data_IF_384890469292
#
_entry.id   IF_384890469292
#
_cell.length_a   1.000
_cell.length_b   1.000
_cell.length_c   1.000
_cell.angle_alpha   90.00
_cell.angle_beta   90.00
_cell.angle_gamma   90.00
#
_symmetry.space_group_name_H-M   'P 1'
#
loop_
_entity.id
_entity.type
_entity.pdbx_description
1 polymer ?
#
# COMPACT_ATOMS: atom_id res chain seq x y z
N UNK A 1 13.08 -35.17 -6.68
CA UNK A 1 13.92 -35.44 -5.60
C UNK A 1 14.76 -34.65 -5.54
N UNK A 2 15.51 -33.64 -6.52
CA UNK A 2 16.41 -32.33 -5.89
C UNK A 2 16.16 -31.59 -5.39
N UNK A 3 15.26 -31.22 -5.23
CA UNK A 3 14.93 -29.82 -4.06
C UNK A 3 15.02 -30.43 -3.00
N UNK A 4 14.80 -32.23 -2.58
CA UNK A 4 14.89 -32.67 -1.00
C UNK A 4 16.39 -33.05 -0.82
N UNK A 5 17.10 -33.23 -1.70
CA UNK A 5 18.57 -33.32 -1.31
C UNK A 5 18.97 -32.16 -1.27
N UNK A 6 18.77 -30.86 -1.64
CA UNK A 6 19.24 -29.31 -1.65
C UNK A 6 18.92 -28.99 0.00
N UNK A 7 17.75 -29.56 0.08
CA UNK A 7 17.06 -29.21 1.39
C UNK A 7 17.70 -29.64 2.88
N UNK A 8 18.06 -31.01 2.88
CA UNK A 8 18.93 -31.98 3.71
C UNK A 8 20.18 -31.64 3.96
N UNK A 9 21.11 -31.29 2.40
CA UNK A 9 22.42 -30.51 2.55
C UNK A 9 22.31 -29.47 3.36
N UNK A 10 21.60 -28.54 2.78
CA UNK A 10 21.46 -27.16 3.64
C UNK A 10 21.67 -27.50 5.21
N UNK A 11 19.87 -28.24 5.16
CA UNK A 11 19.92 -28.59 6.40
C UNK A 11 20.79 -28.78 7.74
N UNK A 12 21.55 -30.08 7.05
CA UNK A 12 22.87 -30.59 7.70
C UNK A 12 23.78 -29.76 7.64
N UNK A 13 24.16 -29.22 7.15
CA UNK A 13 25.45 -28.18 6.92
C UNK A 13 24.92 -26.93 8.33
N UNK A 14 23.85 -26.49 8.25
CA UNK A 14 23.41 -25.85 9.14
C UNK A 14 23.26 -26.35 10.84
N UNK A 15 23.67 -27.58 10.76
CA UNK A 15 23.66 -28.14 12.48
C UNK A 15 24.94 -28.97 12.54
N UNK A 16 25.75 -29.07 11.84
CA UNK A 16 27.43 -29.22 12.11
C UNK A 16 28.27 -28.66 12.62
N UNK A 17 28.04 -29.03 14.08
CA UNK A 17 29.09 -27.77 15.06
C UNK A 17 30.58 -28.07 14.10
N UNK A 18 31.07 -28.69 13.34
CA UNK A 18 32.38 -28.55 12.80
C UNK A 18 32.15 -27.73 11.62
N UNK A 19 31.42 -27.55 10.91
CA UNK A 19 31.19 -25.90 10.45
C UNK A 19 31.78 -24.92 10.92
N UNK A 20 32.21 -24.06 10.33
CA UNK A 20 32.73 -22.40 10.38
C UNK A 20 31.51 -21.89 10.66
N UNK A 21 31.39 -20.58 12.07
CA UNK A 21 30.36 -20.19 12.50
C UNK A 21 29.70 -19.38 11.16
N UNK A 22 30.46 -19.10 10.20
CA UNK A 22 29.70 -18.08 9.01
C UNK A 22 29.26 -18.89 7.89
N UNK A 23 29.60 -20.01 8.00
CA UNK A 23 28.99 -21.19 6.83
C UNK A 23 27.52 -21.68 7.23
N UNK A 24 27.43 -21.74 9.03
CA UNK A 24 26.32 -22.25 9.12
C UNK A 24 25.28 -21.45 9.69
N UNK A 25 25.58 -20.10 9.61
CA UNK A 25 24.61 -19.01 9.75
C UNK A 25 24.08 -18.74 8.20
N UNK A 26 25.39 -18.73 7.57
CA UNK A 26 24.30 -18.96 5.68
C UNK A 26 23.67 -20.11 5.85
N UNK A 27 23.98 -21.22 6.06
CA UNK A 27 23.04 -21.95 5.56
C UNK A 27 21.81 -22.08 6.16
N UNK A 28 21.69 -21.40 7.88
CA UNK A 28 20.64 -21.22 7.99
C UNK A 28 19.68 -20.46 7.93
N UNK A 29 20.04 -19.16 7.29
CA UNK A 29 19.43 -17.88 6.51
C UNK A 29 19.05 -18.33 5.10
N UNK A 30 19.54 -19.76 4.33
CA UNK A 30 19.10 -19.99 3.38
C UNK A 30 18.08 -21.05 3.44
N UNK A 31 18.00 -21.50 4.42
CA UNK A 31 17.24 -22.58 5.05
C UNK A 31 15.87 -22.40 5.54
N UNK A 32 16.00 -20.92 5.97
CA UNK A 32 15.12 -19.81 5.97
C UNK A 32 14.03 -19.58 4.96
N UNK A 33 15.28 -18.86 3.70
CA UNK A 33 14.26 -18.34 3.08
C UNK A 33 13.99 -19.19 2.12
N UNK A 34 14.68 -20.64 2.03
CA UNK A 34 13.55 -21.64 1.17
C UNK A 34 12.28 -22.29 1.34
N UNK A 35 12.11 -22.46 3.00
CA UNK A 35 11.02 -22.80 3.26
C UNK A 35 9.83 -21.26 3.33
N UNK A 36 10.40 -20.07 2.83
CA UNK A 36 9.64 -18.97 3.04
C UNK A 36 9.12 -18.87 1.78
N UNK A 37 10.04 -19.19 0.49
CA UNK A 37 9.72 -19.17 -1.19
C UNK A 37 9.23 -20.52 -1.29
N UNK A 38 9.09 -21.67 -0.59
CA UNK A 38 8.42 -23.01 -0.85
C UNK A 38 6.74 -22.06 -0.50
N UNK A 39 6.39 -21.75 0.22
CA UNK A 39 5.14 -21.07 0.80
C UNK A 39 4.36 -19.98 -0.35
N UNK A 40 5.27 -19.35 -0.33
CA UNK A 40 4.92 -17.84 -0.93
C UNK A 40 5.03 -17.93 -2.63
N UNK A 41 5.76 -19.09 -2.92
CA UNK A 41 6.27 -19.54 -4.59
C UNK A 41 6.91 -18.41 -4.19
N UNK A 42 7.92 -19.19 -5.94
CA UNK A 42 9.34 -18.43 -6.23
C UNK A 42 9.06 -16.75 -6.88
N UNK A 43 10.25 -16.11 -6.69
CA UNK A 43 10.33 -14.78 -7.03
C UNK A 43 9.99 -14.65 -8.71
N UNK A 44 9.47 -13.31 -9.01
CA UNK A 44 9.21 -13.26 -10.88
C UNK A 44 10.28 -12.14 -11.31
N UNK A 45 11.07 -11.62 -10.51
CA UNK A 45 12.37 -11.01 -10.58
C UNK A 45 13.56 -10.95 -10.29
N UNK A 46 14.52 -10.84 -10.81
CA UNK A 46 16.09 -10.96 -10.55
C UNK A 46 16.27 -10.34 -9.76
N UNK A 47 17.32 -10.28 -8.48
CA UNK A 47 17.67 -9.76 -7.33
C UNK A 47 18.58 -8.56 -7.86
N UNK A 48 18.26 -7.11 -7.35
CA UNK A 48 19.49 -5.90 -8.14
C UNK A 48 20.24 -6.03 -7.49
N UNK A 49 21.26 -4.69 -7.48
CA UNK A 49 23.01 -5.31 -6.71
C UNK A 49 22.13 -4.66 -5.36
N UNK A 50 21.62 -3.78 -5.19
CA UNK A 50 21.33 -2.92 -4.08
C UNK A 50 20.11 -4.26 -2.72
N UNK A 51 19.62 -5.15 -3.64
CA UNK A 51 19.32 -6.59 -2.88
C UNK A 51 20.31 -7.24 -2.07
N UNK A 52 21.43 -7.41 -3.33
CA UNK A 52 22.36 -8.30 -2.80
C UNK A 52 23.32 -7.39 -1.88
N UNK A 53 23.26 -6.72 -2.59
CA UNK A 53 23.86 -5.92 -1.12
C UNK A 53 23.64 -5.45 0.10
N UNK A 54 22.50 -5.54 0.45
CA UNK A 54 22.01 -5.57 1.70
C UNK A 54 21.74 -6.50 2.02
N UNK A 55 22.00 -7.99 1.69
CA UNK A 55 21.65 -9.18 1.72
C UNK A 55 23.50 -9.45 2.46
N UNK A 56 24.39 -9.35 2.05
CA UNK A 56 25.51 -9.44 2.48
C UNK A 56 26.24 -8.66 3.68
N UNK A 57 25.17 -7.18 3.48
CA UNK A 57 25.48 -5.82 4.72
C UNK A 57 24.78 -6.73 5.79
N UNK A 58 23.53 -7.55 5.69
CA UNK A 58 23.07 -8.20 6.60
C UNK A 58 21.69 -6.62 7.35
N UNK A 59 21.32 -5.94 6.00
CA UNK A 59 20.29 -4.90 6.33
C UNK A 59 19.20 -5.23 5.51
N UNK A 60 18.01 -4.46 6.33
CA UNK A 60 16.97 -4.51 5.25
C UNK A 60 17.19 -2.74 4.00
N UNK A 61 16.49 -3.22 3.13
CA UNK A 61 16.01 -2.44 2.38
C UNK A 61 14.76 -1.60 2.91
N UNK A 62 14.51 -0.78 2.12
CA UNK A 62 12.98 0.37 2.98
C UNK A 62 12.42 0.24 1.82
N UNK A 63 11.02 1.25 1.54
CA UNK A 63 10.40 1.83 1.01
C UNK A 63 9.36 2.32 1.53
N UNK A 64 8.01 3.66 0.52
CA UNK A 64 7.40 4.13 1.43
C UNK A 64 6.13 3.92 0.94
N UNK A 65 5.00 3.49 1.62
CA UNK A 65 4.03 2.91 1.30
C UNK A 65 2.92 4.59 1.81
N UNK A 66 2.10 4.62 0.69
CA UNK A 66 1.28 6.16 1.06
C UNK A 66 0.21 5.74 1.41
N UNK A 67 -0.62 6.30 1.85
CA UNK A 67 -2.43 6.20 2.52
C UNK A 67 -3.07 7.66 0.78
N UNK A 68 -4.31 7.02 1.37
CA UNK A 68 -5.61 7.99 0.51
C UNK A 68 -5.65 9.43 0.71
N UNK A 69 -4.75 9.92 2.31
CA UNK A 69 -4.80 11.13 2.42
C UNK A 69 -3.20 11.76 2.15
N UNK A 70 -2.56 10.91 1.43
CA UNK A 70 -1.31 11.38 0.84
C UNK A 70 -0.11 11.51 1.69
N UNK A 71 -0.46 10.51 3.31
CA UNK A 71 0.51 10.72 3.93
C UNK A 71 1.24 9.72 3.89
N UNK A 72 2.61 8.99 4.20
CA UNK A 72 3.48 8.07 4.12
C UNK A 72 4.08 7.37 5.42
N UNK A 73 3.84 5.98 5.05
CA UNK A 73 5.25 5.26 6.50
C UNK A 73 6.21 4.75 5.43
N UNK A 74 7.60 4.55 5.87
CA UNK A 74 8.35 3.86 5.95
C UNK A 74 8.29 2.33 6.25
N UNK A 75 8.79 1.30 5.05
CA UNK A 75 8.49 0.01 5.54
C UNK A 75 9.47 -0.87 4.78
N UNK A 76 10.42 -1.86 5.85
CA UNK A 76 11.56 -2.03 5.76
C UNK A 76 11.40 -3.33 4.89
N UNK A 77 11.76 -3.53 4.52
CA UNK A 77 11.88 -4.97 3.25
C UNK A 77 13.20 -5.98 3.23
N UNK A 78 13.03 -7.34 3.39
CA UNK A 78 14.02 -8.20 1.91
C UNK A 78 13.61 -8.97 1.37
N UNK A 79 14.37 -9.26 0.58
CA UNK A 79 14.18 -10.34 -0.75
C UNK A 79 13.12 -10.99 -0.77
N UNK A 80 12.50 -11.73 0.45
CA UNK A 80 11.60 -12.51 0.98
C UNK A 80 10.25 -11.86 1.33
N UNK A 81 10.53 -10.47 1.55
CA UNK A 81 9.15 -10.07 3.07
C UNK A 81 7.82 -9.62 1.58
N UNK A 82 7.24 -10.92 2.01
CA UNK A 82 6.08 -10.26 1.71
C UNK A 82 4.91 -9.67 1.44
N UNK A 83 3.61 -9.70 0.79
CA UNK A 83 2.42 -8.34 0.99
C UNK A 83 1.55 -8.26 1.96
N UNK A 84 1.63 -9.56 2.63
CA UNK A 84 1.28 -10.18 3.70
C UNK A 84 2.44 -9.27 5.36
N UNK A 85 3.09 -9.72 4.96
CA UNK A 85 4.35 -9.67 6.39
C UNK A 85 4.39 -7.92 6.23
N UNK A 86 4.57 -7.38 4.73
CA UNK A 86 4.23 -5.66 4.84
C UNK A 86 3.21 -5.48 5.50
N UNK A 87 1.96 -5.58 5.47
CA UNK A 87 0.60 -5.53 5.67
C UNK A 87 0.89 -5.50 7.17
N UNK A 88 1.50 -6.78 7.67
CA UNK A 88 1.63 -6.31 9.28
C UNK A 88 2.18 -5.26 10.26
N UNK A 89 3.61 -5.51 9.39
CA UNK A 89 4.76 -5.07 9.77
C UNK A 89 4.10 -3.68 9.69
N UNK A 90 3.28 -2.54 9.03
CA UNK A 90 2.56 -1.57 8.46
C UNK A 90 1.62 -1.50 9.69
N UNK A 91 0.58 -2.16 9.74
CA UNK A 91 -0.01 -2.54 10.49
C UNK A 91 0.31 -1.74 12.17
N UNK A 92 1.31 -2.67 12.35
CA UNK A 92 2.03 -2.30 13.80
C UNK A 92 2.76 -1.04 13.97
N UNK A 93 3.05 -0.62 12.45
CA UNK A 93 3.75 1.05 12.69
C UNK A 93 2.68 2.41 13.32
N UNK A 94 1.74 1.56 12.61
CA UNK A 94 0.48 2.85 12.33
C UNK A 94 -0.61 2.53 13.74
N UNK A 95 -0.23 0.98 14.47
CA UNK A 95 -0.77 0.55 15.47
C UNK A 95 -2.42 0.42 15.02
N UNK A 96 -2.55 -0.38 14.16
CA UNK A 96 -3.88 -0.73 13.45
C UNK A 96 -3.86 -2.41 14.33
N UNK A 97 -4.85 -2.62 15.06
CA UNK A 97 -4.87 -3.65 15.64
C UNK A 97 -6.01 -4.66 14.62
N UNK A 98 -7.33 -4.13 13.86
CA UNK A 98 -8.05 -4.95 13.07
C UNK A 98 -7.49 -4.72 11.68
N UNK A 99 -6.46 -5.11 11.44
CA UNK A 99 -5.92 -4.49 9.91
C UNK A 99 -6.31 -5.81 8.82
N UNK A 100 -7.14 -6.90 8.95
CA UNK A 100 -7.08 -8.04 8.34
C UNK A 100 -7.70 -6.95 7.16
N UNK A 101 -8.87 -6.52 7.38
CA UNK A 101 -9.45 -5.84 6.12
C UNK A 101 -8.67 -4.96 5.04
N UNK A 102 -7.61 -4.91 5.75
CA UNK A 102 -6.46 -3.91 4.59
C UNK A 102 -5.58 -4.81 4.24
N UNK A 103 -5.13 -3.81 3.16
CA UNK A 103 -3.94 -4.70 2.45
C UNK A 103 -2.79 -3.40 1.65
N UNK A 104 -2.43 -3.83 1.07
CA UNK A 104 -1.62 -2.74 0.08
C UNK A 104 -1.84 -3.19 -1.62
N UNK A 105 -2.02 -1.94 -2.29
CA UNK A 105 -2.66 -1.96 -3.53
C UNK A 105 -1.53 -1.20 -4.49
N UNK A 106 -1.63 -1.35 -5.45
CA UNK A 106 -0.55 -0.71 -6.59
C UNK A 106 -1.61 0.50 -7.33
N UNK A 107 -1.60 1.62 -6.39
CA UNK A 107 -1.75 3.00 -6.90
C UNK A 107 -1.35 3.49 -8.13
N UNK A 108 -1.52 3.67 -9.12
CA UNK A 108 -0.94 4.24 -10.36
C UNK A 108 -1.70 5.54 -10.81
N UNK A 109 -0.52 6.46 -10.89
CA UNK A 109 -1.20 8.35 -10.92
C UNK A 109 -0.58 8.61 -12.89
N UNK A 110 -1.79 8.79 -13.50
CA UNK A 110 -1.59 9.17 -14.68
C UNK A 110 -0.89 10.47 -14.83
N UNK A 111 0.18 10.47 -14.90
CA UNK A 111 1.12 11.87 -15.46
C UNK A 111 0.65 12.43 -16.89
N UNK A 112 -0.81 12.94 -17.21
CA UNK A 112 -1.28 13.39 -18.57
C UNK A 112 -1.27 12.47 -19.90
N UNK A 113 -2.40 12.68 -20.38
CA UNK A 113 -2.11 11.81 -21.88
C UNK A 113 -1.67 12.81 -22.64
N UNK A 114 -1.10 12.83 -23.83
CA UNK A 114 -0.46 13.83 -24.59
C UNK A 114 -1.44 14.43 -25.30
N UNK A 115 -2.39 15.51 -25.57
CA UNK A 115 -3.03 16.22 -26.06
C UNK A 115 -3.38 15.55 -27.65
N UNK A 116 -4.04 14.55 -28.47
CA UNK A 116 -4.58 14.51 -29.23
C UNK A 116 -5.77 14.97 -29.86
N UNK A 117 -5.76 16.65 -29.83
CA UNK A 117 -6.55 17.47 -30.61
C UNK A 117 -7.76 17.86 -29.85
N UNK A 118 -8.11 19.46 -29.97
CA UNK A 118 -9.30 20.03 -29.50
C UNK A 118 -9.29 20.41 -28.51
N UNK A 119 -8.83 21.21 -27.81
CA UNK A 119 -9.68 22.07 -26.89
C UNK A 119 -10.52 21.82 -25.76
N UNK A 120 -10.14 20.36 -24.90
CA UNK A 120 -10.85 20.32 -24.46
C UNK A 120 -10.34 20.55 -22.35
N UNK A 121 -11.20 20.84 -21.92
CA UNK A 121 -10.34 20.53 -19.94
C UNK A 121 -9.48 19.15 -20.11
N UNK A 122 -8.24 19.44 -19.51
CA UNK A 122 -7.85 18.36 -19.33
C UNK A 122 -8.90 17.59 -18.28
N UNK A 123 -9.02 15.85 -18.73
CA UNK A 123 -9.63 15.34 -17.53
C UNK A 123 -8.82 15.15 -16.17
N UNK A 124 -9.27 14.99 -15.19
CA UNK A 124 -8.09 14.77 -14.13
C UNK A 124 -7.67 13.78 -14.31
N UNK A 125 -6.28 13.85 -13.52
CA UNK A 125 -5.54 12.26 -13.76
C UNK A 125 -7.05 11.13 -13.08
N UNK A 126 -6.55 9.94 -13.39
CA UNK A 126 -7.87 8.74 -12.49
C UNK A 126 -6.79 7.95 -11.67
N UNK A 127 -6.38 7.86 -10.59
CA UNK A 127 -5.84 6.85 -10.25
C UNK A 127 -6.33 5.42 -9.95
N UNK A 128 -5.25 4.91 -10.98
CA UNK A 128 -6.42 3.17 -10.90
C UNK A 128 -5.43 2.27 -9.58
N UNK A 129 -5.96 1.94 -8.79
CA UNK A 129 -5.82 0.89 -7.41
C UNK A 129 -6.27 -0.40 -7.77
N UNK A 130 -4.69 -1.31 -8.14
CA UNK A 130 -4.90 -2.50 -8.26
C UNK A 130 -3.98 -3.04 -7.16
N UNK A 131 -5.59 -4.30 -7.10
CA UNK A 131 -5.20 -5.31 -5.89
C UNK A 131 -3.81 -5.94 -5.71
N UNK A 132 -2.73 -6.04 -4.36
CA UNK A 132 -1.56 -6.37 -4.70
C UNK A 132 -1.87 -8.33 -4.29
N UNK A 133 -1.51 -9.25 -4.39
CA UNK A 133 -2.13 -10.59 -4.13
C UNK A 133 -0.72 -10.89 -2.82
N UNK A 134 -1.13 -11.26 -1.71
CA UNK A 134 -0.75 -11.60 -0.19
C UNK A 134 0.47 -12.04 -0.57
N UNK A 135 0.79 -13.08 -1.39
CA UNK A 135 1.85 -13.68 -1.25
C UNK A 135 3.15 -13.20 -1.81
N UNK A 136 2.38 -11.58 -2.88
CA UNK A 136 3.71 -11.32 -4.07
C UNK A 136 5.00 -10.43 -2.89
N UNK A 137 5.92 -10.91 -3.17
CA UNK A 137 7.21 -9.85 -2.77
C UNK A 137 6.94 -8.56 -3.03
N UNK A 138 7.29 -7.89 -2.31
CA UNK A 138 7.34 -6.37 -1.94
C UNK A 138 8.39 -6.04 -3.27
N UNK A 139 9.68 -6.69 -3.04
CA UNK A 139 11.00 -6.94 -3.95
C UNK A 139 11.10 -6.99 -5.24
N UNK A 140 9.96 -7.78 -5.68
CA UNK A 140 9.44 -8.45 -7.26
C UNK A 140 8.21 -6.73 -7.40
N UNK A 141 7.66 -6.47 -6.81
CA UNK A 141 6.73 -5.57 -6.67
C UNK A 141 7.08 -3.87 -7.14
N UNK A 142 8.79 -3.86 -6.32
CA UNK A 142 9.04 -2.75 -7.04
C UNK A 142 10.11 -2.81 -7.91
N UNK A 143 10.34 -3.75 -8.50
CA UNK A 143 11.18 -3.90 -9.54
C UNK A 143 10.46 -3.78 -10.50
N UNK A 144 8.89 -4.45 -10.49
CA UNK A 144 7.99 -4.16 -11.70
C UNK A 144 7.51 -2.86 -11.63
N UNK A 145 7.73 -1.92 -11.35
CA UNK A 145 7.28 -0.10 -10.64
C UNK A 145 8.66 0.37 -11.50
N UNK A 146 9.99 0.18 -11.45
CA UNK A 146 10.60 0.34 -11.90
C UNK A 146 10.81 -0.10 -13.57
N UNK A 147 10.48 -0.59 -13.72
CA UNK A 147 11.07 -1.79 -15.44
C UNK A 147 9.58 -1.51 -16.24
N UNK A 148 8.02 -1.07 -15.96
CA UNK A 148 7.16 -0.88 -16.11
C UNK A 148 7.64 -0.08 -17.81
N UNK A 149 7.57 -0.31 -19.26
CA UNK A 149 8.18 0.67 -20.09
C UNK A 149 7.13 1.74 -20.32
N UNK A 150 5.98 1.26 -19.91
CA UNK A 150 4.54 2.32 -19.52
C UNK A 150 4.92 3.56 -18.64
N UNK A 151 5.58 3.41 -17.41
CA UNK A 151 6.03 4.06 -16.41
C UNK A 151 6.94 5.54 -16.92
N UNK A 152 7.67 5.24 -17.96
CA UNK A 152 8.69 6.19 -18.18
C UNK A 152 8.37 8.08 -18.72
N UNK A 153 6.90 7.38 -19.30
CA UNK A 153 6.30 8.55 -19.95
C UNK A 153 4.56 9.11 -19.89
N UNK A 154 4.25 7.68 -19.11
CA UNK A 154 2.58 7.86 -19.11
C UNK A 154 2.08 8.04 -17.55
N UNK A 155 2.30 6.73 -16.35
CA UNK A 155 2.07 6.82 -15.25
C UNK A 155 3.06 6.53 -14.23
N UNK A 156 3.04 7.16 -12.92
CA UNK A 156 3.48 6.19 -11.66
C UNK A 156 3.24 5.55 -10.66
N UNK A 157 3.74 4.64 -10.25
CA UNK A 157 3.41 3.48 -9.46
C UNK A 157 3.88 4.07 -7.90
N UNK A 158 2.99 3.82 -6.96
CA UNK A 158 3.26 3.59 -5.63
C UNK A 158 2.58 2.45 -4.61
N UNK A 159 2.63 2.37 -4.04
CA UNK A 159 2.60 1.51 -3.09
C UNK A 159 1.44 2.54 -2.02
N UNK A 160 0.20 1.60 -1.94
CA UNK A 160 -0.94 1.91 -0.88
C UNK A 160 -1.74 1.13 -0.23
N UNK A 161 -1.43 1.64 0.84
CA UNK A 161 -2.31 0.81 2.09
C UNK A 161 -3.65 1.34 1.93
N UNK A 162 -4.40 0.52 1.97
CA UNK A 162 -6.05 0.88 2.16
C UNK A 162 -7.12 -0.29 2.57
N UNK A 163 -7.91 -0.39 2.68
CA UNK A 163 -9.28 -1.34 3.21
C UNK A 163 -9.53 -1.88 1.84
N UNK A 164 -9.36 -3.44 2.04
CA UNK A 164 -9.98 -4.29 0.67
C UNK A 164 -11.32 -4.42 0.94
N UNK A 165 -11.62 -4.88 1.99
CA UNK A 165 -13.06 -5.58 2.25
C UNK A 165 -14.09 -4.81 3.27
N UNK A 166 -15.18 -4.08 3.21
CA UNK A 166 -15.66 -4.03 4.08
C UNK A 166 -16.96 -4.79 4.87
N UNK A 167 -17.19 -5.07 6.09
CA UNK A 167 -17.82 -6.68 6.74
C UNK A 167 -19.04 -5.54 7.70
N UNK A 168 -20.74 -6.51 7.73
CA UNK A 168 -21.08 -5.88 8.45
C UNK A 168 -20.57 -5.61 10.44
N UNK A 169 -19.81 -6.78 10.59
CA UNK A 169 -18.66 -6.91 11.81
C UNK A 169 -17.95 -5.88 11.93
N UNK A 170 -17.51 -5.02 11.33
CA UNK A 170 -17.03 -3.60 11.60
C UNK A 170 -17.10 -2.58 11.92
N UNK A 171 -19.05 -2.44 12.08
CA UNK A 171 -19.48 -1.37 12.54
C UNK A 171 -19.44 -1.71 14.39
N UNK A 172 -18.78 -2.58 14.78
CA UNK A 172 -18.50 -2.85 16.55
C UNK A 172 -16.78 -2.48 15.94
N UNK A 173 -16.38 -2.39 15.58
CA UNK A 173 -14.70 -1.39 15.53
C UNK A 173 -14.65 -0.82 15.96
N UNK A 174 -14.38 -0.20 16.98
CA UNK A 174 -14.16 1.43 17.98
C UNK A 174 -12.96 1.90 17.92
N UNK A 175 -11.97 1.15 16.88
CA UNK A 175 -10.66 1.59 17.22
C UNK A 175 -10.43 2.56 16.58
N UNK A 176 -9.92 3.80 17.01
CA UNK A 176 -9.65 5.22 16.33
C UNK A 176 -8.81 5.18 14.77
N UNK A 177 -8.04 4.22 14.87
CA UNK A 177 -7.19 4.01 13.33
C UNK A 177 -7.75 3.88 12.51
N UNK A 178 -8.77 2.58 13.00
CA UNK A 178 -9.72 1.57 12.04
C UNK A 178 -10.57 2.71 11.40
N UNK A 179 -11.48 3.35 12.48
CA UNK A 179 -12.29 4.60 11.87
C UNK A 179 -11.86 5.16 11.12
N UNK A 180 -10.74 5.97 11.70
CA UNK A 180 -9.74 7.47 10.91
C UNK A 180 -9.48 6.68 9.10
N UNK A 181 -9.08 5.44 9.22
CA UNK A 181 -8.30 5.19 8.13
C UNK A 181 -10.21 4.46 6.89
N UNK A 182 -10.72 4.34 7.60
CA UNK A 182 -12.29 3.78 6.92
C UNK A 182 -12.59 4.67 6.37
N UNK A 183 -12.73 5.85 7.00
CA UNK A 183 -13.60 6.97 6.81
C UNK A 183 -12.77 8.08 5.91
N UNK A 184 -11.55 8.30 5.94
CA UNK A 184 -10.82 8.89 4.75
C UNK A 184 -10.91 8.15 3.48
N UNK A 185 -11.03 6.58 3.44
CA UNK A 185 -11.24 6.03 2.21
C UNK A 185 -12.70 6.05 1.66
N UNK A 186 -13.81 6.36 2.74
CA UNK A 186 -15.20 6.74 2.49
C UNK A 186 -15.36 8.03 1.72
N UNK A 187 -14.67 8.98 2.31
CA UNK A 187 -14.72 10.25 1.86
C UNK A 187 -14.18 10.37 0.68
N UNK A 188 -12.61 9.63 0.34
CA UNK A 188 -12.23 10.13 -1.12
C UNK A 188 -13.23 8.87 -2.29
N UNK A 189 -13.38 8.05 -1.73
CA UNK A 189 -14.62 7.31 -2.91
C UNK A 189 -15.90 7.93 -3.10
N UNK A 190 -16.42 8.84 -2.23
CA UNK A 190 -17.58 9.20 -2.28
C UNK A 190 -17.29 10.85 -3.13
N UNK A 191 -15.58 11.85 -3.02
CA UNK A 191 -15.20 12.62 -3.59
C UNK A 191 -15.39 12.50 -5.32
N UNK A 192 -14.67 11.42 -5.05
CA UNK A 192 -14.53 10.37 -7.02
C UNK A 192 -15.66 10.15 -7.39
N UNK A 193 -16.72 10.23 -7.01
CA UNK A 193 -17.99 9.81 -7.19
C UNK A 193 -18.12 8.65 -7.19
N UNK A 194 -17.50 7.74 -6.78
CA UNK A 194 -18.10 6.16 -6.49
C UNK A 194 -19.20 5.78 -5.67
N UNK A 195 -19.24 6.97 -4.75
CA UNK A 195 -20.85 6.88 -3.79
C UNK A 195 -21.73 8.33 -4.54
N UNK A 196 -22.68 7.77 -5.77
CA UNK A 196 -23.55 8.80 -5.64
C UNK A 196 -24.70 8.71 -4.55
N UNK A 197 -24.25 10.24 -4.20
CA UNK A 197 -26.04 10.79 -3.15
C UNK A 197 -26.69 11.54 -3.87
N UNK A 198 -27.75 11.91 -3.45
CA UNK A 198 -28.50 13.25 -3.75
C UNK A 198 -28.57 14.44 -3.13
N UNK A 199 -28.38 15.77 -3.56
CA UNK A 199 -27.98 16.99 -3.34
C UNK A 199 -28.08 17.27 -2.05
N UNK A 200 -29.02 16.42 -0.85
CA UNK A 200 -29.45 16.89 0.23
C UNK A 200 -28.89 16.37 1.32
N UNK A 201 -27.95 14.82 0.72
CA UNK A 201 -27.22 14.18 1.33
C UNK A 201 -26.17 14.89 1.40
N UNK A 202 -25.89 15.00 0.16
CA UNK A 202 -24.71 15.42 -0.35
C UNK A 202 -23.73 17.20 0.85
N UNK A 203 -24.87 17.90 0.56
CA UNK A 203 -25.32 19.22 1.52
C UNK A 203 -24.81 18.37 3.43
N UNK A 204 -25.60 17.91 3.48
CA UNK A 204 -25.38 17.32 5.16
C UNK A 204 -24.49 16.78 5.10
N UNK A 205 -23.48 15.63 4.23
CA UNK A 205 -22.78 15.13 4.34
C UNK A 205 -21.30 16.30 4.67
N UNK A 206 -21.81 17.25 3.77
CA UNK A 206 -20.56 18.55 3.32
C UNK A 206 -20.48 18.96 5.24
N UNK A 207 -21.37 19.47 5.37
CA UNK A 207 -21.51 19.94 6.89
C UNK A 207 -21.70 19.28 8.01
N UNK A 208 -21.40 17.90 8.17
CA UNK A 208 -21.10 17.14 9.19
C UNK A 208 -19.27 16.71 9.07
N UNK A 209 -18.49 16.74 8.02
CA UNK A 209 -17.14 16.87 7.83
C UNK A 209 -16.52 18.27 8.22
N UNK A 210 -17.33 19.44 7.77
CA UNK A 210 -17.31 20.63 8.30
C UNK A 210 -16.51 20.62 9.56
N UNK A 211 -17.80 20.31 10.10
CA UNK A 211 -18.19 20.55 11.48
C UNK A 211 -17.14 19.49 11.87
N UNK A 212 -16.80 18.36 12.00
CA UNK A 212 -15.95 17.78 12.39
C UNK A 212 -14.27 18.41 12.59
N UNK A 213 -14.02 18.87 11.53
CA UNK A 213 -12.57 19.29 11.39
C UNK A 213 -12.57 20.82 11.50
N UNK A 214 -13.32 21.19 11.57
CA UNK A 214 -13.62 22.96 12.04
C UNK A 214 -14.34 23.46 13.49
N UNK A 215 -15.19 22.64 14.03
CA UNK A 215 -16.04 22.48 14.75
C UNK A 215 -16.91 23.93 14.68
N UNK A 216 -17.48 24.42 15.70
CA UNK A 216 -18.93 25.34 15.43
C UNK A 216 -18.00 26.60 14.74
N UNK A 217 -16.88 26.91 14.96
CA UNK A 217 -16.48 28.35 14.80
C UNK A 217 -16.50 28.80 13.08
N UNK A 218 -16.84 27.85 12.44
CA UNK A 218 -16.56 28.32 11.23
C UNK A 218 -17.70 29.36 10.25
N UNK A 219 -19.16 28.99 10.65
CA UNK A 219 -20.28 30.21 10.36
C UNK A 219 -19.80 31.62 10.26
N UNK A 220 -18.85 32.10 11.11
CA UNK A 220 -18.17 33.47 10.87
C UNK A 220 -17.41 34.05 10.30
N UNK A 221 -16.64 33.21 9.30
CA UNK A 221 -16.10 32.97 7.95
C UNK A 221 -16.50 32.55 7.21
N UNK A 222 -16.75 33.20 6.09
CA UNK A 222 -17.74 33.41 4.46
C UNK A 222 -16.74 32.38 3.45
N UNK A 223 -15.42 33.35 3.53
CA UNK A 223 -14.58 32.86 2.60
C UNK A 223 -13.71 31.21 2.92
N UNK A 224 -13.87 30.93 4.29
CA UNK A 224 -13.36 29.66 4.55
C UNK A 224 -14.27 28.35 4.35
N UNK A 225 -15.68 28.93 4.63
CA UNK A 225 -17.00 27.90 4.24
C UNK A 225 -16.82 28.17 2.52
N UNK A 226 -16.59 28.76 1.77
CA UNK A 226 -16.54 28.25 0.39
C UNK A 226 -15.79 27.39 -0.30
N UNK A 227 -14.47 27.44 0.43
CA UNK A 227 -13.33 26.51 -0.01
C UNK A 227 -13.95 25.50 0.93
N UNK A 228 -13.85 25.06 2.21
CA UNK A 228 -14.85 23.64 2.27
C UNK A 228 -15.57 22.92 1.76
N UNK A 229 -16.70 23.78 1.02
CA UNK A 229 -17.74 23.45 -0.07
C UNK A 229 -17.41 22.74 -1.02
N UNK A 230 -16.22 23.30 -1.69
CA UNK A 230 -15.42 23.52 -2.52
C UNK A 230 -14.80 21.87 -2.49
N UNK A 231 -14.23 21.68 -1.57
CA UNK A 231 -13.36 20.26 -0.68
C UNK A 231 -14.03 19.37 -0.35
N UNK A 232 -15.28 19.75 0.37
CA UNK A 232 -16.72 17.92 0.43
C UNK A 232 -17.98 18.08 0.06
N UNK A 233 -17.64 18.72 -1.30
CA UNK A 233 -18.88 18.17 -2.42
C UNK A 233 -18.31 18.13 -3.37
N UNK A 234 -19.23 16.55 -3.93
CA UNK A 234 -18.52 15.70 -4.99
C UNK A 234 -18.74 16.94 -6.70
N UNK A 235 -18.19 16.66 -6.96
CA UNK A 235 -18.18 17.11 -8.88
C UNK A 235 -19.66 16.81 -9.08
N UNK A 236 -19.70 15.43 -9.20
CA UNK A 236 -21.45 15.17 -9.66
C UNK A 236 -22.94 16.56 -8.88
N UNK A 237 -22.62 16.36 -7.49
CA UNK A 237 -23.43 16.98 -7.08
C UNK A 237 -23.32 18.80 -7.16
N UNK A 238 -22.58 18.88 -7.79
CA UNK A 238 -22.73 20.64 -8.11
C UNK A 238 -23.40 20.80 -9.24
#
# INVERSE_FOLDING_TARGET
EFVGLVSEYIHAVAQDEGEPPLVRSLASKTWNCLKRSTKAGPRRTLPTAEEIEALFAERKLNTIVFFLDETFEELSFDVTTTVLEAVEQLAGIIRLQNWQTFTLFEARHILAKPNTNNGGVAEPAVDEHLLLDENKYIADILCEFRNSKIAKDMWQSKLLFKKRMFRETDENIVEPQFINLSYVQAQHDYLQGNYPVVREDAAQMSALQIQAEHGSGLAENEEMLMTCIEKYVTKQTK
#
